data_IF_978862731700
#
_entry.id   IF_978862731700
#
_cell.length_a   1.000
_cell.length_b   1.000
_cell.length_c   1.000
_cell.angle_alpha   90.00
_cell.angle_beta   90.00
_cell.angle_gamma   90.00
#
_symmetry.space_group_name_H-M   'P 1'
#
loop_
_entity.id
_entity.type
_entity.pdbx_description
1 polymer ?
#
# COMPACT_ATOMS: atom_id res chain seq x y z
N UNK A 1 -1.22 -18.26 -3.14
CA UNK A 1 -0.54 -18.77 -3.58
C UNK A 1 -0.45 -16.76 -3.14
N UNK A 2 0.24 -15.97 -1.84
CA UNK A 2 0.47 -15.20 -1.55
C UNK A 2 1.51 -14.39 -2.75
N UNK A 3 1.49 -13.24 -3.03
CA UNK A 3 2.91 -12.43 -3.67
C UNK A 3 4.08 -12.87 -3.01
N UNK A 4 4.94 -13.47 -3.57
CA UNK A 4 6.37 -13.38 -3.16
C UNK A 4 6.58 -12.03 -2.34
N UNK A 5 6.92 -12.00 -1.28
CA UNK A 5 7.40 -10.66 -0.72
C UNK A 5 9.24 -11.29 -0.82
N UNK A 6 9.29 -10.99 -2.32
CA UNK A 6 10.76 -10.66 -2.86
C UNK A 6 11.16 -9.97 -3.33
N UNK A 7 10.99 -8.73 -2.47
CA UNK A 7 11.16 -7.08 -3.11
C UNK A 7 12.97 -6.91 -2.52
N UNK A 8 13.94 -7.07 -3.37
CA UNK A 8 15.21 -6.65 -2.44
C UNK A 8 15.03 -5.04 -2.39
N UNK A 9 14.33 -4.65 -1.84
CA UNK A 9 13.30 -3.41 -1.30
C UNK A 9 13.69 -2.30 -1.38
N UNK A 10 14.89 -2.00 -2.68
CA UNK A 10 15.44 -0.59 -2.85
C UNK A 10 14.19 0.35 -3.89
N UNK A 11 13.20 1.26 -3.86
CA UNK A 11 13.04 1.54 -5.00
C UNK A 11 13.10 3.25 -5.19
N UNK A 12 13.66 3.35 -6.74
CA UNK A 12 14.08 4.43 -7.19
C UNK A 12 13.64 5.72 -6.40
N UNK A 13 14.63 6.48 -5.95
CA UNK A 13 14.48 7.52 -5.07
C UNK A 13 14.09 9.12 -6.42
N UNK A 14 13.45 9.81 -5.77
CA UNK A 14 13.18 11.26 -6.53
C UNK A 14 12.09 10.93 -7.67
N UNK A 15 11.18 10.14 -7.90
CA UNK A 15 10.26 10.05 -8.95
C UNK A 15 8.95 9.45 -8.23
N UNK A 16 8.14 9.97 -9.29
CA UNK A 16 6.45 8.97 -8.64
C UNK A 16 6.68 7.28 -9.32
N UNK A 17 6.67 6.47 -8.18
CA UNK A 17 5.73 5.62 -9.19
C UNK A 17 4.96 5.14 -8.26
N UNK A 18 4.28 4.07 -9.33
CA UNK A 18 3.33 3.24 -9.12
C UNK A 18 3.58 1.97 -8.83
N UNK A 19 2.78 1.25 -8.03
CA UNK A 19 2.77 0.13 -7.42
C UNK A 19 1.15 -0.83 -7.31
N UNK A 20 1.47 -1.80 -7.93
CA UNK A 20 -0.12 -2.76 -7.85
C UNK A 20 -0.62 -2.63 -6.45
N UNK A 21 -1.85 -2.72 -5.71
CA UNK A 21 -2.12 -3.09 -4.65
C UNK A 21 -3.26 -3.54 -4.72
N UNK A 22 -3.07 -5.09 -4.61
CA UNK A 22 -4.34 -6.19 -4.09
C UNK A 22 -4.39 -6.16 -2.82
N UNK A 23 -5.86 -6.53 -2.86
CA UNK A 23 -6.19 -7.15 -1.33
C UNK A 23 -6.71 -8.52 -1.58
N UNK A 24 -6.06 -8.86 -0.75
CA UNK A 24 -6.62 -10.74 -0.83
C UNK A 24 -6.95 -11.22 0.56
N UNK A 25 -7.44 -11.79 0.68
CA UNK A 25 -8.89 -12.67 1.76
C UNK A 25 -8.52 -14.08 1.78
N UNK A 26 -8.02 -14.75 3.03
CA UNK A 26 -8.07 -15.87 3.07
C UNK A 26 -9.46 -17.36 2.63
N UNK A 27 -10.12 -16.63 3.22
CA UNK A 27 -11.34 -17.19 3.11
C UNK A 27 -12.26 -17.16 1.58
N UNK A 28 -12.08 -15.89 1.17
CA UNK A 28 -13.32 -15.39 -0.17
C UNK A 28 -13.14 -14.54 -1.15
N UNK A 29 -13.01 -13.87 -1.78
CA UNK A 29 -12.73 -12.56 -2.15
C UNK A 29 -13.48 -11.17 -1.67
N UNK A 30 -13.18 -10.89 -0.77
CA UNK A 30 -13.92 -9.53 -0.34
C UNK A 30 -14.30 -8.57 -1.27
N UNK A 31 -15.79 -8.56 -1.62
CA UNK A 31 -16.34 -6.87 -1.80
C UNK A 31 -16.06 -5.92 -1.38
N UNK A 32 -14.93 -5.63 -1.43
CA UNK A 32 -14.36 -4.08 -0.66
C UNK A 32 -15.02 -3.20 -1.33
N UNK A 33 -15.47 -2.55 -0.18
CA UNK A 33 -16.40 -1.05 -1.11
C UNK A 33 -15.64 0.07 -0.50
N UNK A 34 -14.47 0.40 0.34
CA UNK A 34 -13.66 1.05 0.92
C UNK A 34 -12.41 0.45 0.67
N UNK A 35 -11.09 1.28 -0.35
CA UNK A 35 -9.63 0.64 0.57
C UNK A 35 -8.76 2.58 0.69
N UNK A 36 -8.17 2.38 1.15
CA UNK A 36 -7.41 3.32 1.85
C UNK A 36 -5.92 3.43 1.90
N UNK A 37 -5.17 3.76 1.46
CA UNK A 37 -3.44 3.34 1.65
C UNK A 37 -3.26 5.05 1.84
N UNK A 38 -2.29 4.89 3.18
CA UNK A 38 -1.18 5.71 3.74
C UNK A 38 0.33 5.03 3.42
N UNK A 39 0.51 6.67 3.28
CA UNK A 39 2.24 6.42 3.23
C UNK A 39 2.86 7.32 4.19
N UNK A 40 3.73 6.42 5.13
CA UNK A 40 4.90 7.76 6.04
C UNK A 40 6.22 7.25 5.45
N UNK A 41 7.07 8.33 5.42
CA UNK A 41 8.35 8.67 5.28
C UNK A 41 9.22 8.69 6.55
N UNK A 42 8.41 8.55 8.00
CA UNK A 42 9.19 9.07 9.15
C UNK A 42 8.71 7.79 9.90
N UNK A 43 8.89 7.02 9.43
CA UNK A 43 8.40 5.46 10.41
C UNK A 43 7.05 5.60 10.96
N UNK A 44 5.97 6.10 10.43
CA UNK A 44 4.83 5.99 11.05
C UNK A 44 4.57 7.05 11.13
N UNK A 45 5.38 8.22 11.91
CA UNK A 45 4.97 9.14 12.39
C UNK A 45 3.73 10.49 11.94
N UNK A 46 4.13 10.35 10.75
CA UNK A 46 3.09 10.71 9.70
C UNK A 46 2.46 10.38 8.65
N UNK A 47 1.37 10.02 8.64
CA UNK A 47 0.77 9.10 7.79
C UNK A 47 -0.17 10.43 6.04
N UNK A 48 0.70 10.41 4.98
CA UNK A 48 -0.01 11.05 3.65
C UNK A 48 -0.75 9.87 3.20
N UNK A 49 -2.28 10.35 2.43
CA UNK A 49 -3.08 9.76 1.93
C UNK A 49 -2.16 9.72 0.24
N UNK A 50 -2.84 8.36 -0.37
CA UNK A 50 -1.79 7.83 -1.45
C UNK A 50 -2.88 7.67 -2.48
N UNK A 51 -2.63 8.37 -3.37
CA UNK A 51 -3.83 8.38 -4.88
C UNK A 51 -4.33 6.93 -5.21
N UNK A 52 -5.29 6.36 -5.25
CA UNK A 52 -5.55 4.85 -5.69
C UNK A 52 -6.58 5.08 -7.23
N UNK A 53 -6.05 4.44 -7.69
CA UNK A 53 -7.10 4.58 -8.72
C UNK A 53 -7.53 3.27 -9.28
N UNK A 54 -8.73 2.61 -9.26
CA UNK A 54 -9.11 1.82 -9.35
C UNK A 54 -8.89 0.68 -10.47
N UNK A 55 -8.08 -0.38 -11.04
CA UNK A 55 -8.16 -1.25 -11.93
C UNK A 55 -8.30 -2.77 -12.00
N UNK A 56 -9.45 -2.39 -12.40
CA UNK A 56 -10.64 -4.16 -12.28
C UNK A 56 -10.60 -4.20 -10.75
N UNK A 57 -10.39 -5.55 -10.15
CA UNK A 57 -10.21 -5.97 -9.17
C UNK A 57 -8.82 -5.37 -8.19
N UNK A 58 -8.24 -4.79 -8.45
CA UNK A 58 -6.91 -3.77 -8.11
C UNK A 58 -7.14 -2.43 -7.87
N UNK A 59 -6.15 -2.42 -7.19
CA UNK A 59 -5.89 -1.08 -7.24
C UNK A 59 -4.20 -0.40 -7.35
N UNK A 60 -4.16 0.57 -8.10
CA UNK A 60 -2.92 1.17 -8.86
C UNK A 60 -2.53 2.62 -7.21
N UNK A 61 -1.59 2.07 -6.67
CA UNK A 61 -1.12 3.15 -5.94
C UNK A 61 -0.33 4.28 -6.47
N UNK A 62 -0.60 5.93 -6.34
CA UNK A 62 1.00 6.32 -7.12
C UNK A 62 1.43 7.15 -6.20
N UNK A 63 2.73 7.05 -5.52
CA UNK A 63 3.53 7.51 -4.53
C UNK A 63 4.60 8.28 -5.21
N UNK A 64 4.80 9.33 -4.71
CA UNK A 64 6.21 10.24 -5.14
C UNK A 64 6.89 9.91 -3.63
N UNK A 65 8.25 9.78 -4.11
CA UNK A 65 9.40 9.42 -3.63
C UNK A 65 10.51 10.41 -3.23
N UNK A 66 10.72 10.74 -1.96
CA UNK A 66 11.66 11.27 -1.40
C UNK A 66 12.62 11.08 -2.41
N UNK A 67 14.08 11.43 -2.65
CA UNK A 67 15.47 10.95 -2.88
C UNK A 67 15.78 9.84 -2.27
N UNK A 68 15.57 9.66 -0.80
CA UNK A 68 16.21 8.23 -0.37
C UNK A 68 15.66 8.66 1.19
N UNK A 69 15.54 7.25 1.88
CA UNK A 69 14.55 7.40 2.75
C UNK A 69 14.60 5.54 3.44
N UNK A 70 12.85 5.66 4.14
CA UNK A 70 12.35 4.27 4.18
C UNK A 70 10.81 4.72 3.47
N UNK A 71 10.17 3.99 3.30
CA UNK A 71 8.50 3.96 3.08
C UNK A 71 8.07 3.00 4.22
N UNK A 72 6.40 3.83 5.21
CA UNK A 72 5.96 2.38 6.12
C UNK A 72 4.60 2.69 5.35
N UNK A 73 3.98 1.53 5.22
CA UNK A 73 2.53 1.91 4.18
C UNK A 73 1.64 1.70 5.27
N UNK A 74 0.42 1.87 5.47
CA UNK A 74 -0.90 1.47 6.12
C UNK A 74 -1.64 1.75 4.91
N UNK A 75 -2.83 0.12 5.27
CA UNK A 75 -3.96 0.04 4.21
C UNK A 75 -4.89 0.14 4.94
N UNK A 76 -6.10 0.66 4.96
CA UNK A 76 -7.71 0.50 5.35
C UNK A 76 -8.62 -0.41 4.75
N UNK A 77 -9.14 -1.33 4.41
CA UNK A 77 -10.18 -1.92 3.58
C UNK A 77 -11.19 -2.12 4.40
N UNK A 78 -12.52 -1.89 4.03
CA UNK A 78 -13.79 -2.06 4.26
C UNK A 78 -14.60 -2.79 3.32
N UNK A 79 -15.69 -3.94 3.76
CA UNK A 79 -16.29 -4.59 2.86
C UNK A 79 -17.33 -4.59 3.27
N UNK A 80 -18.38 -5.04 2.21
CA UNK A 80 -19.72 -4.78 2.26
C UNK A 80 -20.52 -5.66 2.79
N UNK A 81 -19.58 -6.51 4.09
CA UNK A 81 -20.28 -6.95 5.09
C UNK A 81 -19.85 -6.37 6.42
N UNK A 82 -19.52 -5.49 6.34
CA UNK A 82 -19.25 -4.41 7.73
C UNK A 82 -17.76 -4.90 8.09
N UNK A 83 -17.36 -5.85 7.82
CA UNK A 83 -15.60 -6.46 8.35
C UNK A 83 -14.76 -5.23 7.50
N UNK A 84 -13.68 -4.54 8.92
CA UNK A 84 -12.62 -3.66 8.97
C UNK A 84 -11.34 -4.43 9.15
N UNK A 85 -10.62 -3.79 8.13
CA UNK A 85 -9.28 -4.32 7.97
C UNK A 85 -8.28 -3.50 8.33
N UNK A 86 -7.43 -2.91 8.94
CA UNK A 86 -6.51 -1.98 9.11
C UNK A 86 -4.84 -2.81 9.10
N UNK A 87 -4.08 -2.72 7.94
CA UNK A 87 -2.96 -3.43 8.77
C UNK A 87 -1.94 -1.69 8.05
N UNK A 88 -0.67 -2.07 8.80
CA UNK A 88 0.49 -1.11 8.79
C UNK A 88 2.18 -1.88 9.02
N UNK A 89 2.53 -1.45 7.85
CA UNK A 89 3.98 -2.36 8.04
C UNK A 89 4.67 -1.13 7.95
N UNK A 90 5.76 -0.84 8.81
CA UNK A 90 6.89 0.32 8.90
C UNK A 90 7.91 -0.42 7.99
N UNK A 91 8.23 0.74 7.53
CA UNK A 91 10.29 0.57 6.75
C UNK A 91 9.22 -0.50 5.31
N UNK A 92 8.54 -0.82 4.91
CA UNK A 92 8.10 -1.81 4.28
C UNK A 92 8.88 -1.81 2.90
N UNK A 93 9.47 -0.60 2.54
CA UNK A 93 10.73 -1.22 1.52
C UNK A 93 11.86 0.62 1.79
N UNK A 94 13.02 0.60 1.59
CA UNK A 94 13.86 1.89 1.28
C UNK A 94 13.95 2.18 0.14
N UNK A 95 14.07 3.39 -0.17
CA UNK A 95 14.42 4.39 -1.27
C UNK A 95 15.69 4.55 -1.28
N UNK A 96 15.86 4.68 -2.64
CA UNK A 96 17.41 5.40 -2.74
C UNK A 96 17.70 4.65 -3.76
#
# INVERSE_FOLDING_TARGET
>A
MAPPADLRDIVPGGKEISFPVTVTRQDSPPNVTALSVEISHDDGTAWRPVELTPDGPQWTAKVSHPASGCASLRANASDDKGNTVSQAITRAYQIG
#
